data_IF_496988488304
#
_entry.id   IF_496988488304
#
_cell.length_a   1.000
_cell.length_b   1.000
_cell.length_c   1.000
_cell.angle_alpha   90.00
_cell.angle_beta   90.00
_cell.angle_gamma   90.00
#
_symmetry.space_group_name_H-M   'P 1'
#
loop_
_entity.id
_entity.type
_entity.pdbx_description
1 polymer ?
#
# COMPACT_ATOMS: atom_id res chain seq x y z
N UNK A 1 8.28 -19.69 20.39
CA UNK A 1 6.74 -19.02 20.44
C UNK A 1 6.32 -18.48 22.05
N UNK A 2 6.90 -17.69 22.18
CA UNK A 2 6.02 -16.39 23.39
C UNK A 2 5.33 -16.17 22.98
N UNK A 3 3.61 -16.35 23.30
CA UNK A 3 2.38 -16.07 22.93
C UNK A 3 2.02 -14.53 22.84
N UNK A 4 2.61 -14.25 23.83
CA UNK A 4 2.49 -12.70 24.09
C UNK A 4 3.32 -12.02 22.86
N UNK A 5 4.79 -11.96 22.70
CA UNK A 5 5.34 -11.19 22.01
C UNK A 5 4.90 -11.72 20.53
N UNK A 6 4.68 -13.14 20.06
CA UNK A 6 3.63 -12.97 19.21
C UNK A 6 2.22 -12.49 18.92
N UNK A 7 1.64 -12.25 19.78
CA UNK A 7 0.65 -11.24 19.43
C UNK A 7 0.84 -9.75 19.18
N UNK A 8 1.78 -9.23 20.33
CA UNK A 8 2.45 -7.71 20.16
C UNK A 8 3.09 -7.68 18.82
N UNK A 9 3.79 -8.44 18.10
CA UNK A 9 3.92 -8.55 16.62
C UNK A 9 2.92 -8.31 15.42
N UNK A 10 2.42 -9.23 15.40
CA UNK A 10 1.16 -9.48 14.82
C UNK A 10 -0.06 -8.26 15.27
N UNK A 11 -0.30 -7.61 16.43
CA UNK A 11 -1.12 -6.65 15.88
C UNK A 11 -0.36 -4.88 15.46
N UNK A 12 0.79 -5.30 15.78
CA UNK A 12 1.90 -3.86 15.45
C UNK A 12 1.70 -3.84 13.38
N UNK A 13 1.79 -5.38 13.04
CA UNK A 13 1.94 -5.05 11.46
C UNK A 13 0.24 -5.01 11.13
N UNK A 14 -0.39 -5.40 11.92
CA UNK A 14 -1.92 -5.56 11.20
C UNK A 14 -2.19 -3.66 11.80
N UNK A 15 -1.64 -3.11 12.69
CA UNK A 15 -2.52 -1.67 12.73
C UNK A 15 -1.32 -0.81 11.53
N UNK A 16 -0.38 -1.16 11.19
CA UNK A 16 0.12 -0.46 10.28
C UNK A 16 -0.56 -0.59 8.57
N UNK A 17 -0.33 -2.23 8.33
CA UNK A 17 -1.46 -2.73 7.15
C UNK A 17 -2.46 -1.25 7.29
N UNK A 18 -3.63 -2.01 8.42
CA UNK A 18 -4.68 -1.02 7.88
C UNK A 18 -4.95 0.25 8.02
N UNK A 19 -3.69 1.00 8.73
CA UNK A 19 -3.59 2.43 8.14
C UNK A 19 -3.29 2.86 7.22
N UNK A 20 -2.43 2.49 6.41
CA UNK A 20 -1.75 2.29 5.65
C UNK A 20 -2.58 2.43 4.16
N UNK A 21 -3.43 1.41 4.31
CA UNK A 21 -4.68 0.70 3.88
C UNK A 21 -5.53 1.61 3.77
N UNK A 22 -5.69 1.90 4.95
CA UNK A 22 -6.96 2.97 5.31
C UNK A 22 -6.73 5.14 4.35
N UNK A 23 -5.53 5.13 4.13
CA UNK A 23 -4.89 6.42 3.76
C UNK A 23 -5.19 5.85 2.43
N UNK A 24 -4.53 4.84 1.40
CA UNK A 24 -4.63 4.06 0.58
C UNK A 24 -5.99 4.60 -0.48
N UNK A 25 -6.78 3.49 0.21
CA UNK A 25 -8.53 3.57 -0.07
C UNK A 25 -9.12 4.81 0.15
N UNK A 26 -9.08 5.68 1.18
CA UNK A 26 -9.59 7.06 1.15
C UNK A 26 -9.03 8.06 0.41
N UNK A 27 -7.81 7.65 0.18
CA UNK A 27 -7.20 9.09 -0.74
C UNK A 27 -7.10 8.68 -2.37
N UNK A 28 -7.56 6.99 -2.66
CA UNK A 28 -8.24 6.57 -3.98
C UNK A 28 -9.53 7.12 -4.18
N UNK A 29 -10.47 6.75 -3.08
CA UNK A 29 -11.77 7.82 -3.09
C UNK A 29 -11.84 9.21 -3.74
N UNK A 30 -11.24 10.04 -2.95
CA UNK A 30 -11.69 11.34 -3.28
C UNK A 30 -11.15 11.60 -5.06
N UNK A 31 -9.28 10.87 -5.02
CA UNK A 31 -9.13 10.54 -6.46
C UNK A 31 -9.70 10.60 -7.66
N UNK A 32 -10.91 9.29 -7.25
CA UNK A 32 -11.56 9.18 -8.57
C UNK A 32 -12.67 9.67 -8.57
N UNK A 33 -13.11 10.50 -7.51
CA UNK A 33 -14.11 11.71 -7.21
C UNK A 33 -13.98 13.16 -8.06
N UNK A 34 -12.66 13.43 -8.45
CA UNK A 34 -12.10 14.74 -8.45
C UNK A 34 -11.17 14.67 -9.21
N UNK A 35 -11.49 15.77 -10.18
CA UNK A 35 -10.24 15.75 -11.43
C UNK A 35 -9.31 16.77 -11.12
N UNK A 36 -9.66 17.43 -10.27
CA UNK A 36 -8.34 18.44 -9.20
C UNK A 36 -7.78 17.27 -8.53
N UNK A 37 -7.92 16.72 -7.89
CA UNK A 37 -7.30 16.04 -7.07
C UNK A 37 -6.38 14.80 -7.29
N UNK A 38 -7.25 14.47 -8.84
CA UNK A 38 -6.45 13.62 -9.92
C UNK A 38 -4.76 14.06 -10.71
N UNK A 39 -5.26 15.20 -10.33
CA UNK A 39 -3.96 16.09 -10.92
C UNK A 39 -2.65 16.37 -10.31
N UNK A 40 -3.22 16.69 -8.89
CA UNK A 40 -2.60 17.24 -7.71
C UNK A 40 -1.74 15.40 -7.57
N UNK A 41 -2.45 14.44 -7.72
CA UNK A 41 -2.13 13.20 -7.09
C UNK A 41 -0.99 12.96 -8.33
N UNK A 42 -1.41 13.06 -9.25
CA UNK A 42 -0.24 13.15 -10.21
C UNK A 42 0.83 13.56 -10.14
N UNK A 43 0.85 14.73 -10.11
CA UNK A 43 1.99 15.84 -9.68
C UNK A 43 2.95 15.30 -8.58
N UNK A 44 2.11 15.07 -7.38
CA UNK A 44 2.81 14.04 -6.21
C UNK A 44 3.69 13.21 -6.45
N UNK A 45 2.76 12.41 -7.20
CA UNK A 45 3.51 11.14 -7.77
C UNK A 45 4.84 10.95 -8.55
N UNK A 46 4.66 11.87 -9.66
CA UNK A 46 5.96 12.13 -10.32
C UNK A 46 7.40 12.62 -9.31
N UNK A 47 7.10 13.43 -8.37
CA UNK A 47 7.37 13.53 -7.38
C UNK A 47 7.97 13.30 -6.66
N UNK A 48 7.69 11.80 -6.12
CA UNK A 48 8.06 10.70 -5.43
C UNK A 48 8.75 9.87 -6.36
N UNK A 49 8.25 9.55 -7.32
CA UNK A 49 8.57 8.81 -8.36
C UNK A 49 10.41 9.35 -8.54
N UNK A 50 10.56 10.61 -8.93
CA UNK A 50 11.76 11.00 -8.28
C UNK A 50 12.75 10.88 -7.42
N UNK A 51 12.38 10.75 -6.39
CA UNK A 51 12.78 10.68 -5.52
C UNK A 51 13.68 9.05 -5.17
N UNK A 52 12.52 8.38 -5.70
CA UNK A 52 12.96 6.71 -5.33
C UNK A 52 13.92 6.46 -6.51
N UNK A 53 14.17 7.25 -7.63
CA UNK A 53 15.12 6.96 -8.43
C UNK A 53 16.58 6.84 -7.88
N UNK A 54 16.38 8.09 -7.48
CA UNK A 54 17.81 8.51 -6.11
C UNK A 54 17.79 7.18 -5.34
N UNK A 55 17.15 6.73 -5.18
CA UNK A 55 17.11 5.46 -3.71
C UNK A 55 17.89 4.09 -4.97
N UNK A 56 17.10 4.30 -5.88
CA UNK A 56 17.39 3.30 -7.32
C UNK A 56 19.37 3.50 -7.22
N UNK A 57 19.62 4.64 -7.44
CA UNK A 57 20.85 5.00 -7.51
C UNK A 57 22.00 4.52 -6.17
N UNK A 58 21.44 4.68 -5.13
CA UNK A 58 21.99 4.20 -4.38
C UNK A 58 21.72 3.45 -3.55
N UNK A 59 20.70 2.26 -3.87
CA UNK A 59 20.69 1.14 -3.44
C UNK A 59 21.41 0.15 -3.97
N UNK A 60 21.72 -0.99 -3.18
CA UNK A 60 22.97 -2.06 -2.38
C UNK A 60 22.11 -3.16 -2.34
N UNK A 61 22.61 -3.89 -3.65
CA UNK A 61 21.99 -5.58 -3.74
C UNK A 61 20.89 -5.25 -4.84
N UNK A 62 20.81 -6.46 -5.48
CA UNK A 62 19.81 -7.01 -6.63
C UNK A 62 18.58 -6.93 -5.95
N UNK A 63 17.68 -6.98 -5.05
CA UNK A 63 16.55 -7.40 -4.59
C UNK A 63 15.77 -5.71 -3.89
N UNK A 64 16.77 -4.83 -3.18
CA UNK A 64 16.65 -3.89 -3.71
C UNK A 64 16.42 -2.62 -4.97
N UNK A 65 17.11 -2.89 -5.85
CA UNK A 65 17.44 -2.37 -6.68
C UNK A 65 16.30 -2.56 -7.90
N UNK A 66 15.45 -3.76 -7.75
CA UNK A 66 14.52 -4.46 -8.08
C UNK A 66 12.94 -3.73 -7.48
N UNK A 67 13.19 -3.47 -6.06
CA UNK A 67 11.83 -3.07 -5.30
C UNK A 67 11.59 -1.82 -5.77
N UNK A 68 12.82 -1.24 -5.46
CA UNK A 68 12.65 0.59 -5.69
C UNK A 68 12.28 0.90 -7.59
N UNK A 69 12.91 -0.05 -8.11
CA UNK A 69 12.49 0.45 -9.66
C UNK A 69 10.87 0.11 -10.09
N UNK A 70 10.45 -1.28 -9.31
CA UNK A 70 8.97 -2.07 -9.38
C UNK A 70 8.32 -0.02 -8.77
N UNK A 71 8.68 0.49 -7.90
CA UNK A 71 7.88 1.27 -7.27
C UNK A 71 7.34 2.80 -8.17
N UNK A 72 9.07 2.64 -8.60
CA UNK A 72 9.00 4.20 -9.78
C UNK A 72 8.06 3.33 -10.45
N UNK A 73 8.13 2.02 -10.96
CA UNK A 73 7.62 1.70 -12.12
C UNK A 73 5.85 2.14 -11.80
N UNK A 74 5.48 1.67 -10.77
CA UNK A 74 4.10 1.90 -10.44
C UNK A 74 3.63 3.17 -10.23
N UNK A 75 4.55 4.40 -10.03
CA UNK A 75 3.94 5.61 -9.26
C UNK A 75 3.83 6.47 -10.89
N UNK A 76 4.87 6.07 -11.81
CA UNK A 76 4.94 6.42 -13.02
C UNK A 76 3.46 6.53 -13.46
N UNK A 77 3.33 4.98 -13.97
CA UNK A 77 2.08 4.35 -14.33
C UNK A 77 0.68 5.30 -13.31
N UNK A 78 0.75 5.15 -12.30
CA UNK A 78 -0.64 6.19 -11.58
C UNK A 78 -0.72 7.52 -11.79
N UNK A 79 0.29 8.24 -11.84
CA UNK A 79 0.90 9.39 -12.39
C UNK A 79 0.24 9.84 -13.99
N UNK A 80 0.72 8.94 -14.68
CA UNK A 80 0.37 8.92 -16.16
C UNK A 80 -1.27 8.97 -16.28
N UNK A 81 -1.57 7.98 -15.37
CA UNK A 81 -3.28 7.46 -15.45
C UNK A 81 -3.91 8.41 -15.00
N UNK A 82 -3.47 9.41 -13.92
CA UNK A 82 -4.66 10.72 -13.53
C UNK A 82 -4.33 11.84 -14.05
N UNK A 83 -3.52 12.03 -15.13
CA UNK A 83 -3.46 12.51 -16.38
C UNK A 83 -4.67 12.24 -17.89
N UNK A 84 -3.85 11.52 -18.01
CA UNK A 84 -5.24 10.49 -18.82
C UNK A 84 -6.19 10.31 -19.21
N UNK A 85 -6.80 10.62 -17.74
CA UNK A 85 -8.01 10.33 -17.19
C UNK A 85 -8.73 12.10 -17.73
N UNK A 86 -9.91 11.26 -18.80
CA UNK A 86 -10.79 12.83 -19.41
C UNK A 86 -11.60 12.69 -18.73
N UNK A 87 -12.62 12.08 -17.74
CA UNK A 87 -13.74 12.11 -16.93
C UNK A 87 -13.65 11.95 -15.63
N UNK A 88 -14.67 11.79 -15.31
CA UNK A 88 -15.24 11.12 -14.18
C UNK A 88 -14.54 9.61 -14.18
N UNK A 89 -14.52 8.66 -13.21
CA UNK A 89 -14.12 7.07 -13.21
C UNK A 89 -16.13 6.85 -13.24
N UNK A 90 -17.26 7.03 -12.93
CA UNK A 90 -18.35 6.80 -12.76
C UNK A 90 -19.06 7.45 -14.32
N UNK A 91 -18.49 8.34 -15.14
CA UNK A 91 -18.91 8.56 -16.29
C UNK A 91 -17.93 7.61 -17.90
N UNK A 92 -17.20 6.39 -17.12
CA UNK A 92 -16.85 5.32 -17.55
C UNK A 92 -17.60 4.00 -18.15
N UNK A 93 -17.80 4.27 -19.55
CA UNK A 93 -19.18 2.69 -19.76
C UNK A 93 -18.67 1.10 -19.64
N UNK A 94 -16.85 1.58 -20.10
CA UNK A 94 -16.14 0.01 -19.94
C UNK A 94 -15.78 -0.28 -18.69
N UNK A 95 -16.09 -1.47 -18.17
CA UNK A 95 -15.75 -1.96 -16.80
C UNK A 95 -14.42 -2.25 -17.03
N UNK A 96 -13.81 -2.78 -18.16
CA UNK A 96 -12.42 -2.92 -18.05
C UNK A 96 -11.22 -1.38 -17.97
N UNK A 97 -11.85 -0.20 -17.85
CA UNK A 97 -11.15 0.69 -18.20
C UNK A 97 -11.56 1.12 -17.15
N UNK A 98 -13.13 0.96 -16.23
CA UNK A 98 -12.56 1.40 -14.61
C UNK A 98 -11.72 0.60 -13.92
N UNK A 99 -11.82 -0.60 -13.95
CA UNK A 99 -11.06 -1.52 -13.28
C UNK A 99 -8.92 -1.00 -13.25
N UNK A 100 -9.07 -0.68 -15.09
CA UNK A 100 -7.27 -0.21 -15.49
C UNK A 100 -7.11 0.94 -14.39
N UNK A 101 -7.95 2.12 -14.28
CA UNK A 101 -7.76 3.14 -13.90
C UNK A 101 -7.66 2.95 -12.06
N UNK A 102 -9.29 2.64 -11.88
CA UNK A 102 -8.84 2.38 -10.30
C UNK A 102 -7.32 1.40 -10.02
N UNK A 103 -7.24 0.29 -10.53
CA UNK A 103 -5.88 -0.34 -10.34
C UNK A 103 -4.54 0.38 -10.74
N UNK A 104 -4.15 1.49 -11.57
CA UNK A 104 -3.04 2.14 -11.88
C UNK A 104 -3.13 3.29 -10.31
N UNK A 105 -4.18 3.81 -10.05
CA UNK A 105 -4.33 4.99 -9.02
C UNK A 105 -3.78 4.57 -8.01
N UNK A 106 -4.74 3.05 -7.38
CA UNK A 106 -4.38 2.32 -6.41
C UNK A 106 -3.00 2.03 -5.99
N UNK A 107 -2.40 1.22 -7.16
CA UNK A 107 -1.06 0.68 -7.03
C UNK A 107 0.29 2.07 -7.29
N UNK A 108 0.00 3.24 -7.62
CA UNK A 108 1.21 3.81 -7.54
C UNK A 108 0.57 4.76 -5.70
N UNK A 109 -0.54 4.83 -5.48
CA UNK A 109 -0.52 4.96 -4.27
C UNK A 109 -0.61 4.51 -3.18
N UNK A 110 -0.82 3.05 -3.28
CA UNK A 110 0.04 2.10 -2.74
C UNK A 110 1.92 2.31 -2.72
N UNK A 111 2.69 2.17 -3.95
CA UNK A 111 3.97 2.52 -3.88
C UNK A 111 4.71 3.43 -2.99
N UNK A 112 3.83 4.59 -2.86
CA UNK A 112 4.20 5.84 -2.64
C UNK A 112 4.44 6.00 -1.69
N UNK A 113 2.99 4.96 -0.89
CA UNK A 113 3.25 4.91 0.70
C UNK A 113 4.06 3.80 1.65
N UNK A 114 4.86 2.89 0.34
CA UNK A 114 5.66 1.92 0.47
C UNK A 114 6.79 2.66 0.25
N UNK A 115 7.31 4.12 -0.10
CA UNK A 115 8.61 4.19 -0.62
C UNK A 115 8.55 4.91 0.84
N UNK A 116 7.61 5.50 1.47
CA UNK A 116 7.32 6.36 2.94
C UNK A 116 7.61 5.92 4.07
N UNK A 117 6.64 4.57 4.37
CA UNK A 117 6.08 4.18 5.32
C UNK A 117 7.52 3.32 6.24
N UNK A 118 8.23 2.78 5.86
CA UNK A 118 9.68 2.26 6.32
C UNK A 118 10.15 3.07 7.02
N UNK A 119 10.64 4.74 6.97
CA UNK A 119 10.77 5.50 7.37
C UNK A 119 10.23 5.80 9.13
N UNK A 120 8.56 6.00 8.65
CA UNK A 120 7.71 6.47 9.66
C UNK A 120 7.88 5.35 10.87
N UNK A 121 7.62 3.93 10.29
CA UNK A 121 7.83 2.85 11.05
C UNK A 121 8.89 2.69 11.80
N UNK A 122 10.48 2.82 11.21
CA UNK A 122 11.77 2.57 12.50
C UNK A 122 11.84 3.71 13.24
N UNK A 123 10.87 4.89 13.02
CA UNK A 123 11.16 5.88 14.17
C UNK A 123 9.85 5.63 15.25
N UNK A 124 8.83 4.86 14.98
CA UNK A 124 7.73 5.08 16.01
C UNK A 124 7.87 4.01 16.84
N UNK A 125 8.08 2.27 15.73
CA UNK A 125 8.45 1.29 16.63
C UNK A 125 9.75 0.88 16.52
N UNK A 126 10.83 1.19 16.84
CA UNK A 126 12.22 1.27 17.28
C UNK A 126 12.51 0.28 18.34
N UNK A 127 11.77 0.18 19.15
CA UNK A 127 11.50 -0.82 20.29
C UNK A 127 10.69 -1.75 20.54
N UNK A 128 9.48 -1.82 19.29
CA UNK A 128 8.83 -3.00 19.43
C UNK A 128 8.66 -4.07 18.16
N UNK A 129 9.36 -3.27 17.52
CA UNK A 129 10.08 -4.48 16.05
C UNK A 129 11.20 -5.09 16.19
N UNK A 130 11.98 -6.07 16.26
CA UNK A 130 12.85 -6.70 16.58
C UNK A 130 13.71 -6.36 15.68
N UNK A 131 14.72 -5.60 16.53
CA UNK A 131 16.33 -5.20 15.56
C UNK A 131 17.10 -6.34 14.87
N UNK A 132 16.22 -7.59 14.50
CA UNK A 132 16.85 -8.81 14.08
C UNK A 132 16.45 -8.61 12.44
N UNK A 133 15.01 -8.20 12.46
CA UNK A 133 14.81 -8.08 10.51
C UNK A 133 15.05 -6.85 10.57
N UNK A 134 16.29 -7.26 9.11
CA UNK A 134 16.70 -5.84 8.05
C UNK A 134 15.34 -5.18 7.84
N UNK A 135 15.63 -4.00 8.26
CA UNK A 135 15.37 -2.72 7.54
C UNK A 135 14.52 -3.20 6.26
N UNK A 136 15.18 -3.02 5.45
CA UNK A 136 14.92 -3.83 3.75
C UNK A 136 13.57 -4.33 3.30
N UNK A 137 14.06 -6.09 4.48
CA UNK A 137 13.25 -6.90 4.73
C UNK A 137 11.85 -6.29 5.06
N UNK A 138 11.76 -6.31 5.70
CA UNK A 138 10.66 -5.24 6.66
C UNK A 138 9.77 -4.48 5.43
N UNK A 139 10.35 -3.48 4.55
CA UNK A 139 10.29 -2.80 3.80
C UNK A 139 9.33 -3.56 2.84
N UNK A 140 10.23 -4.47 2.14
CA UNK A 140 9.37 -5.18 0.87
C UNK A 140 8.36 -5.67 1.07
N UNK A 141 8.32 -6.23 2.82
CA UNK A 141 7.18 -7.37 2.88
C UNK A 141 5.82 -6.01 3.28
N UNK A 142 6.33 -5.29 3.73
CA UNK A 142 4.78 -4.23 4.12
C UNK A 142 4.50 -3.74 2.82
N UNK A 143 5.42 -3.42 1.41
CA UNK A 143 4.95 -3.01 0.81
C UNK A 143 4.64 -3.98 -0.09
N UNK A 144 4.97 -5.28 -0.44
CA UNK A 144 3.73 -6.19 -1.26
C UNK A 144 2.79 -6.33 -0.88
N UNK A 145 2.43 -6.33 0.56
CA UNK A 145 0.99 -6.62 1.07
C UNK A 145 0.40 -5.22 0.65
N UNK A 146 0.75 -4.12 0.90
CA UNK A 146 -0.07 -2.67 0.49
C UNK A 146 -0.37 -3.01 -0.75
N UNK A 147 0.41 -3.69 -1.96
CA UNK A 147 0.53 -3.56 -3.66
C UNK A 147 -0.61 -4.69 -3.37
N UNK A 148 -0.61 -5.60 -3.04
CA UNK A 148 -1.54 -6.55 -2.65
C UNK A 148 -3.21 -6.28 -2.49
N UNK A 149 -3.13 -5.72 -1.35
CA UNK A 149 -4.08 -4.80 -0.49
C UNK A 149 -4.85 -4.37 -1.56
N UNK A 150 -4.10 -3.42 -2.47
CA UNK A 150 -4.58 -2.21 -3.40
C UNK A 150 -5.23 -3.06 -4.57
N UNK A 151 -4.77 -4.03 -5.26
CA UNK A 151 -5.05 -4.90 -6.06
C UNK A 151 -6.61 -5.88 -6.00
N UNK A 152 -6.72 -5.84 -4.85
CA UNK A 152 -8.04 -6.42 -4.29
C UNK A 152 -8.94 -5.14 -4.17
N UNK A 153 -8.49 -3.93 -3.16
CA UNK A 153 -9.29 -3.01 -3.49
C UNK A 153 -9.73 -2.42 -4.96
N UNK A 154 -8.99 -2.55 -5.93
CA UNK A 154 -9.02 -1.78 -7.21
C UNK A 154 -9.63 -2.98 -8.15
N UNK A 155 -10.05 -4.43 -7.79
CA UNK A 155 -10.74 -5.76 -8.62
C UNK A 155 -12.68 -4.85 -8.02
N UNK A 156 -12.51 -4.85 -6.19
CA UNK A 156 -13.74 -4.27 -5.89
C UNK A 156 -14.34 -3.44 -6.22
N UNK A 157 -13.85 -2.00 -6.54
CA UNK A 157 -13.69 -0.75 -6.91
C UNK A 157 -14.17 -0.70 -8.38
N UNK A 158 -13.36 -1.78 -9.36
CA UNK A 158 -13.25 -1.92 -10.54
C UNK A 158 -14.57 -2.35 -11.36
N UNK A 159 -15.38 -3.47 -10.29
CA UNK A 159 -16.51 -4.14 -10.20
C UNK A 159 -17.90 -3.59 -10.35
N UNK A 160 -17.99 -1.77 -9.80
CA UNK A 160 -19.23 -1.41 -9.94
C UNK A 160 -20.03 -1.17 -10.86
N UNK A 161 -21.08 -1.50 -11.28
CA UNK A 161 -21.93 -1.07 -12.58
C UNK A 161 -22.99 -0.37 -12.28
N UNK A 162 -22.98 0.93 -11.35
CA UNK A 162 -23.45 2.18 -10.91
C UNK A 162 -22.74 3.36 -11.72
N UNK A 163 -24.45 4.12 -12.44
CA UNK A 163 -24.03 5.28 -13.09
C UNK A 163 -24.01 6.06 -12.65
N UNK A 164 -24.59 6.09 -11.23
CA UNK A 164 -24.48 7.27 -10.46
C UNK A 164 -23.90 7.39 -9.46
N UNK A 165 -23.54 9.01 -9.58
CA UNK A 165 -21.95 8.93 -8.59
C UNK A 165 -22.22 8.56 -7.07
N UNK A 166 -23.18 9.51 -6.39
CA UNK A 166 -23.66 9.28 -4.84
C UNK A 166 -23.57 7.65 -4.70
N UNK A 167 -23.97 7.27 -5.62
CA UNK A 167 -24.51 5.29 -5.07
C UNK A 167 -22.79 4.70 -5.50
N UNK A 168 -22.43 5.40 -6.16
CA UNK A 168 -20.61 5.10 -6.91
C UNK A 168 -20.13 5.38 -5.78
N UNK A 169 -20.26 6.30 -5.03
CA UNK A 169 -19.03 6.61 -4.21
C UNK A 169 -19.23 6.51 -2.48
N UNK A 170 -20.28 6.05 -2.68
CA UNK A 170 -21.09 4.83 -1.24
C UNK A 170 -20.76 3.31 -1.54
N UNK A 171 -20.51 2.79 -2.31
CA UNK A 171 -20.68 1.53 -2.78
C UNK A 171 -19.01 1.43 -2.72
N UNK A 172 -18.15 2.04 -2.90
CA UNK A 172 -16.54 2.48 -3.20
C UNK A 172 -16.19 2.70 -1.76
N UNK A 173 -16.77 3.55 -1.10
CA UNK A 173 -16.30 3.39 0.22
C UNK A 173 -16.73 2.19 1.36
N UNK A 174 -17.93 1.83 1.00
CA UNK A 174 -18.05 0.38 1.66
C UNK A 174 -16.96 -0.53 1.64
N UNK A 175 -16.74 -0.65 0.42
CA UNK A 175 -15.23 -1.37 -0.32
C UNK A 175 -13.84 -1.26 0.15
N UNK A 176 -13.90 0.20 -0.03
CA UNK A 176 -12.40 0.40 1.23
C UNK A 176 -12.67 0.07 2.17
N UNK A 177 -13.81 0.30 3.01
CA UNK A 177 -13.85 -0.37 4.65
C UNK A 177 -13.66 -1.60 4.31
N UNK A 178 -13.85 -2.54 3.87
CA UNK A 178 -13.54 -4.29 3.16
C UNK A 178 -12.64 -4.68 3.61
N UNK A 179 -11.38 -3.57 2.48
CA UNK A 179 -10.36 -3.66 2.07
C UNK A 179 -8.93 -3.52 3.42
N UNK A 180 -10.04 -2.55 4.30
CA UNK A 180 -8.74 -1.99 5.55
C UNK A 180 -8.85 -3.29 6.62
N UNK A 181 -10.17 -4.12 6.41
CA UNK A 181 -10.25 -5.30 7.34
C UNK A 181 -9.78 -6.40 6.86
N UNK A 182 -9.33 -6.34 5.45
CA UNK A 182 -8.51 -7.82 4.84
C UNK A 182 -7.43 -7.46 5.27
N UNK A 183 -7.03 -6.44 5.11
CA UNK A 183 -5.27 -5.66 5.56
C UNK A 183 -5.28 -6.37 7.03
N UNK A 184 -6.19 -5.55 7.49
CA UNK A 184 -5.51 -6.16 9.30
C UNK A 184 -5.29 -7.39 8.99
N UNK A 185 -5.98 -8.28 8.43
CA UNK A 185 -5.87 -10.11 8.83
C UNK A 185 -4.72 -10.15 7.95
N UNK A 186 -4.17 -9.69 6.71
CA UNK A 186 -2.87 -9.86 6.21
C UNK A 186 -1.79 -9.72 7.28
N UNK A 187 -2.18 -8.56 7.99
CA UNK A 187 -1.01 -7.72 8.60
C UNK A 187 -0.89 -8.82 9.67
N UNK A 188 -2.01 -9.28 10.57
CA UNK A 188 -1.82 -10.42 11.46
C UNK A 188 -0.93 -11.84 11.19
N UNK A 189 -1.61 -12.10 9.78
CA UNK A 189 -0.68 -13.72 9.47
C UNK A 189 0.81 -13.41 9.30
N UNK A 190 1.38 -11.98 8.50
CA UNK A 190 2.58 -11.32 8.28
C UNK A 190 3.47 -11.48 9.72
N UNK A 191 2.50 -10.72 10.32
CA UNK A 191 3.01 -10.30 11.63
C UNK A 191 3.56 -11.65 12.55
N UNK A 192 2.73 -13.00 12.78
CA UNK A 192 2.95 -14.20 13.35
C UNK A 192 4.35 -14.70 12.56
N UNK A 193 3.94 -14.99 11.04
CA UNK A 193 5.57 -15.42 9.92
C UNK A 193 6.72 -14.51 10.53
N UNK A 194 6.49 -13.41 10.92
CA UNK A 194 7.94 -12.27 11.19
C UNK A 194 8.42 -12.79 12.35
N UNK A 195 7.63 -13.23 13.32
CA UNK A 195 8.47 -13.72 14.57
C UNK A 195 8.75 -15.14 14.21
N UNK A 196 8.06 -15.50 13.92
CA UNK A 196 8.75 -17.34 13.22
C UNK A 196 9.81 -16.91 12.84
N UNK A 197 9.93 -16.25 11.95
CA UNK A 197 11.02 -16.34 11.28
C UNK A 197 12.57 -15.71 12.73
N UNK A 198 11.93 -14.61 13.28
CA UNK A 198 12.66 -14.07 14.43
C UNK A 198 13.27 -15.65 14.82
N UNK A 199 12.43 -16.07 15.50
CA UNK A 199 12.69 -17.07 16.44
C UNK A 199 13.74 -18.30 15.86
N UNK A 200 13.78 -18.43 14.36
CA UNK A 200 14.34 -19.07 14.03
C UNK A 200 15.87 -18.81 13.19
N UNK A 201 15.68 -17.81 13.96
CA UNK A 201 17.38 -16.74 13.38
C UNK A 201 18.04 -16.53 14.95
N UNK A 202 17.29 -17.12 15.72
CA UNK A 202 18.36 -16.72 17.23
C UNK A 202 17.86 -15.90 18.25
N UNK A 203 16.60 -14.92 17.73
CA UNK A 203 15.96 -14.60 18.55
C UNK A 203 15.19 -15.29 19.96
N UNK A 204 15.67 -14.10 20.97
CA UNK A 204 15.07 -14.81 22.39
C UNK A 204 13.72 -13.92 22.68
N UNK A 205 12.86 -14.23 22.51
CA UNK A 205 11.58 -12.97 22.86
C UNK A 205 11.62 -12.83 24.10
N UNK A 206 12.18 -13.58 25.31
CA UNK A 206 12.23 -13.31 26.32
C UNK A 206 13.46 -12.49 27.44
N UNK A 207 13.99 -11.91 26.41
CA UNK A 207 15.27 -10.93 26.58
C UNK A 207 14.52 -9.39 26.89
N UNK A 208 13.26 -8.80 25.86
CA UNK A 208 12.84 -7.28 26.48
C UNK A 208 11.56 -7.65 28.09
#
# INVERSE_FOLDING_TARGET
MDISSTLRVALVVALIASATTFVVAFSACGILASKALAILYSITLFGFAGINIFFVYKARGTANIVFHTILVGLMLAGGVTGFVRVGKLFTLNSTVSRLLISLFILLGLSAAVSGILPTFIAKIFNDIIPQVLDSNFLTIILGSMNMACSLISALLIGTINVYNENESLRTTSLYSVISIILSAIVGCIVGVFLEFKAESSGYQPSQI
#
